data_IF_637676750602
#
_entry.id   IF_637676750602
#
_cell.length_a   1.000
_cell.length_b   1.000
_cell.length_c   1.000
_cell.angle_alpha   90.00
_cell.angle_beta   90.00
_cell.angle_gamma   90.00
#
_symmetry.space_group_name_H-M   'P 1'
#
loop_
_entity.id
_entity.type
_entity.pdbx_description
1 polymer ?
#
# COMPACT_ATOMS: atom_id res chain seq x y z
N UNK A 1 26.79 5.90 -32.76
CA UNK A 1 27.03 5.11 -32.05
C UNK A 1 25.11 5.18 -30.94
N UNK A 2 24.47 4.18 -31.48
CA UNK A 2 23.46 4.04 -30.60
C UNK A 2 23.16 3.22 -29.74
N UNK A 3 22.67 4.17 -27.91
CA UNK A 3 23.01 3.44 -27.13
C UNK A 3 21.89 1.91 -26.82
N UNK A 4 22.55 0.99 -26.29
CA UNK A 4 21.96 -0.19 -25.86
C UNK A 4 21.59 0.03 -24.24
N UNK A 5 20.30 0.02 -23.77
CA UNK A 5 19.98 -0.09 -22.44
C UNK A 5 20.11 -1.21 -22.07
N UNK A 6 20.25 -2.67 -22.94
CA UNK A 6 20.13 -3.74 -22.31
C UNK A 6 21.29 -4.46 -22.10
N UNK A 7 22.40 -3.81 -21.78
CA UNK A 7 24.03 -4.79 -21.70
C UNK A 7 23.83 -4.75 -20.09
N UNK A 8 24.13 -5.97 -19.71
CA UNK A 8 24.73 -5.95 -18.03
C UNK A 8 25.38 -5.22 -18.12
N UNK A 9 25.60 -4.50 -16.84
CA UNK A 9 26.47 -3.43 -16.36
C UNK A 9 27.12 -4.16 -15.02
N UNK A 10 28.41 -4.35 -15.09
CA UNK A 10 28.93 -4.87 -13.55
C UNK A 10 29.25 -3.78 -12.97
N UNK A 11 29.27 -3.68 -11.92
CA UNK A 11 30.05 -2.62 -10.65
C UNK A 11 30.57 -3.66 -10.04
N UNK A 12 31.99 -3.46 -10.16
CA UNK A 12 33.44 -4.16 -9.12
C UNK A 12 33.21 -3.04 -8.07
N UNK A 13 32.68 -3.44 -6.56
CA UNK A 13 33.22 -3.10 -5.49
C UNK A 13 34.22 -3.39 -4.66
N UNK A 14 35.39 -2.76 -4.25
CA UNK A 14 36.19 -3.03 -3.67
C UNK A 14 35.96 -2.17 -2.20
N UNK A 15 35.98 -2.66 -1.15
CA UNK A 15 35.64 -2.26 0.52
C UNK A 15 37.49 -2.29 0.72
N UNK A 16 37.71 -1.36 1.64
CA UNK A 16 39.51 -1.24 2.01
C UNK A 16 39.77 -1.41 3.67
N UNK A 17 38.11 -1.45 4.25
CA UNK A 17 37.84 -2.24 5.22
C UNK A 17 36.90 -2.77 5.65
N UNK A 18 36.98 -3.73 6.50
CA UNK A 18 35.52 -4.99 6.84
C UNK A 18 35.35 -5.35 8.26
N UNK A 19 34.55 -4.40 8.72
CA UNK A 19 33.87 -4.24 10.31
C UNK A 19 33.24 -5.74 10.61
N UNK A 20 33.55 -6.51 11.35
CA UNK A 20 32.50 -7.15 12.19
C UNK A 20 31.83 -6.92 13.16
N UNK A 21 30.96 -7.21 13.74
CA UNK A 21 30.22 -6.93 15.20
C UNK A 21 30.12 -8.51 15.79
N UNK A 22 30.15 -8.74 17.05
CA UNK A 22 28.99 -9.38 17.66
C UNK A 22 27.55 -9.64 17.70
N UNK A 23 27.12 -10.29 18.32
CA UNK A 23 25.59 -10.73 18.19
C UNK A 23 24.79 -9.46 18.46
N UNK A 24 24.14 -9.09 17.40
CA UNK A 24 23.23 -7.82 17.29
C UNK A 24 21.69 -8.51 17.54
N UNK A 25 20.81 -8.14 18.50
CA UNK A 25 19.61 -8.34 18.82
C UNK A 25 18.71 -8.35 17.43
N UNK A 26 17.93 -8.96 17.16
CA UNK A 26 17.25 -8.89 16.00
C UNK A 26 16.58 -7.88 15.75
N UNK A 27 16.10 -7.42 16.56
CA UNK A 27 14.90 -6.11 16.69
C UNK A 27 15.52 -4.79 16.13
N UNK A 28 16.95 -4.47 16.31
CA UNK A 28 17.99 -3.47 15.70
C UNK A 28 18.14 -3.58 14.33
N UNK A 29 17.66 -4.63 13.47
CA UNK A 29 17.77 -4.46 12.22
C UNK A 29 17.03 -5.06 10.92
N UNK A 30 15.80 -4.89 11.65
CA UNK A 30 14.24 -5.25 10.53
C UNK A 30 13.72 -4.31 9.55
N UNK A 31 14.69 -2.97 9.56
CA UNK A 31 14.94 -1.43 8.71
C UNK A 31 15.34 -1.93 7.29
N UNK A 32 14.75 -1.77 6.30
CA UNK A 32 15.42 -1.07 4.81
C UNK A 32 16.31 -0.54 5.41
N UNK A 33 16.91 -0.61 4.69
CA UNK A 33 18.53 0.55 4.52
C UNK A 33 18.50 1.53 4.13
N UNK A 34 18.40 2.28 4.10
CA UNK A 34 17.98 3.49 3.82
C UNK A 34 19.48 4.45 4.01
N UNK A 35 19.95 4.68 3.24
CA UNK A 35 21.28 5.37 3.12
C UNK A 35 21.15 6.49 2.07
N UNK A 36 21.63 7.39 2.67
CA UNK A 36 21.67 8.74 2.22
C UNK A 36 23.53 9.13 1.54
N UNK A 37 23.15 9.00 0.29
CA UNK A 37 24.92 10.13 -0.31
C UNK A 37 24.97 11.39 0.18
N UNK A 38 25.10 12.09 0.57
CA UNK A 38 25.43 13.54 0.59
C UNK A 38 26.59 14.21 -0.01
N UNK A 39 26.69 15.60 -0.24
CA UNK A 39 27.74 15.88 -1.47
C UNK A 39 28.61 16.70 -0.06
N UNK A 40 29.43 17.19 -0.01
CA UNK A 40 30.50 18.29 1.02
C UNK A 40 29.71 18.69 1.44
N UNK A 41 28.78 19.54 0.99
CA UNK A 41 28.03 20.51 1.90
C UNK A 41 26.99 20.31 2.56
N UNK A 42 26.13 18.83 3.28
CA UNK A 42 26.06 17.97 3.39
C UNK A 42 24.28 17.75 2.66
N UNK A 43 24.31 17.90 1.77
CA UNK A 43 22.98 17.63 0.94
C UNK A 43 22.74 16.70 0.13
N UNK A 44 21.94 15.96 0.39
CA UNK A 44 21.62 14.35 0.02
C UNK A 44 21.62 14.55 -1.66
N UNK A 45 22.72 13.94 -2.80
CA UNK A 45 22.76 13.36 -4.11
C UNK A 45 21.97 12.26 -4.47
N UNK A 46 21.79 11.39 -3.33
CA UNK A 46 21.04 10.24 -3.80
C UNK A 46 21.01 9.39 -2.64
N UNK A 47 19.24 9.21 -2.77
CA UNK A 47 18.92 7.78 -1.77
C UNK A 47 18.90 6.57 -2.60
N UNK A 48 19.22 5.33 -1.64
CA UNK A 48 18.79 4.18 -2.10
C UNK A 48 17.80 3.67 -1.39
N UNK A 49 16.49 3.24 -1.88
CA UNK A 49 15.82 2.03 -1.53
C UNK A 49 15.86 0.85 -1.90
N UNK A 50 16.00 -0.34 -1.62
CA UNK A 50 15.59 -1.81 -1.77
C UNK A 50 14.92 -2.62 -1.04
N UNK A 51 14.32 -2.79 -1.41
CA UNK A 51 12.75 -3.71 -1.03
C UNK A 51 13.70 -4.97 -1.31
N UNK A 52 14.88 -5.54 -1.67
CA UNK A 52 15.40 -6.83 -1.37
C UNK A 52 16.18 -7.20 -0.87
N UNK A 53 16.99 -5.94 0.08
CA UNK A 53 18.11 -6.46 0.95
C UNK A 53 17.46 -6.17 2.75
N UNK A 54 16.25 -7.13 3.11
CA UNK A 54 16.81 -6.93 5.01
C UNK A 54 17.13 -7.88 5.30
N UNK A 55 17.46 -7.44 6.88
CA UNK A 55 17.59 -8.89 7.80
C UNK A 55 16.64 -10.10 7.65
N UNK A 56 16.61 -11.13 8.42
CA UNK A 56 15.79 -12.38 8.02
C UNK A 56 15.02 -11.87 9.66
N UNK A 57 13.67 -11.35 9.77
CA UNK A 57 12.87 -11.53 10.74
C UNK A 57 12.49 -13.23 11.22
N UNK A 58 12.07 -12.86 12.49
CA UNK A 58 11.36 -13.70 13.44
C UNK A 58 10.13 -14.14 12.43
N UNK A 59 9.40 -13.52 11.63
CA UNK A 59 8.26 -14.28 10.50
C UNK A 59 8.71 -14.99 9.33
N UNK A 60 10.21 -14.82 9.28
CA UNK A 60 11.07 -15.71 7.97
C UNK A 60 11.47 -16.88 8.51
N UNK A 61 12.25 -16.86 9.84
CA UNK A 61 11.98 -18.07 10.89
C UNK A 61 11.31 -18.49 11.02
N UNK A 62 10.22 -18.74 11.13
CA UNK A 62 8.50 -19.19 11.28
C UNK A 62 7.60 -19.77 10.09
N UNK A 63 8.27 -19.10 8.96
CA UNK A 63 7.56 -20.14 7.56
C UNK A 63 8.73 -21.24 7.08
N UNK A 64 10.38 -20.58 7.66
CA UNK A 64 11.34 -21.93 7.89
C UNK A 64 10.89 -22.65 8.71
N UNK A 65 10.30 -22.75 9.85
CA UNK A 65 9.66 -23.55 10.48
C UNK A 65 8.98 -24.54 10.16
N UNK A 66 7.52 -24.07 9.91
CA UNK A 66 6.55 -24.44 9.13
C UNK A 66 6.68 -25.46 8.15
N UNK A 67 7.62 -25.31 6.81
CA UNK A 67 7.63 -26.18 6.05
C UNK A 67 8.36 -27.46 6.58
N UNK A 68 8.38 -27.61 7.76
CA UNK A 68 8.74 -28.63 8.19
C UNK A 68 7.78 -29.81 8.87
N UNK A 69 7.78 -31.06 9.18
CA UNK A 69 6.30 -31.94 9.55
C UNK A 69 5.77 -32.01 10.81
N UNK A 70 6.79 -31.74 11.74
CA UNK A 70 6.13 -32.14 13.57
C UNK A 70 6.58 -31.13 13.91
N UNK A 71 6.25 -30.73 15.53
CA UNK A 71 6.06 -30.38 16.71
C UNK A 71 5.09 -29.17 17.19
N UNK A 72 4.33 -29.41 17.95
CA UNK A 72 4.14 -29.71 19.22
C UNK A 72 2.76 -28.94 19.85
N UNK A 73 1.18 -29.36 19.92
CA UNK A 73 0.54 -28.75 20.19
C UNK A 73 0.08 -28.22 21.83
N UNK A 74 0.86 -27.66 22.82
CA UNK A 74 0.56 -26.79 23.86
C UNK A 74 1.62 -25.53 24.41
N UNK A 75 1.58 -24.77 24.14
CA UNK A 75 1.88 -23.21 24.75
C UNK A 75 0.37 -22.60 24.82
N UNK A 76 -0.15 -22.82 25.97
CA UNK A 76 -1.80 -22.04 26.58
C UNK A 76 -1.03 -20.73 26.72
N UNK A 77 -1.15 -19.38 26.15
CA UNK A 77 -0.76 -17.63 26.49
C UNK A 77 -0.90 -18.22 27.96
N UNK A 78 0.37 -16.86 28.62
CA UNK A 78 0.28 -17.66 29.96
C UNK A 78 0.22 -16.35 31.01
N UNK A 79 0.20 -14.99 30.08
CA UNK A 79 -0.57 -13.80 30.56
C UNK A 79 -2.25 -13.95 29.95
N UNK A 80 -3.00 -12.74 30.92
CA UNK A 80 -4.09 -12.46 30.37
C UNK A 80 -4.05 -11.76 29.58
N UNK A 81 -2.33 -10.54 29.44
CA UNK A 81 -2.88 -9.52 28.71
C UNK A 81 -2.12 -10.05 26.86
N UNK A 82 -1.55 -11.55 26.89
CA UNK A 82 -1.34 -12.26 25.69
C UNK A 82 -2.44 -12.57 25.26
N UNK A 83 -3.42 -12.99 26.18
CA UNK A 83 -4.67 -13.28 25.68
C UNK A 83 -5.43 -12.31 25.01
N UNK A 84 -5.54 -11.31 25.78
CA UNK A 84 -6.49 -9.75 24.59
C UNK A 84 -6.13 -9.63 23.86
N UNK A 85 -4.51 -9.47 24.05
CA UNK A 85 -3.85 -8.63 22.76
C UNK A 85 -4.05 -9.78 21.58
N UNK A 86 -4.07 -10.78 21.57
CA UNK A 86 -3.87 -12.13 20.53
C UNK A 86 -5.99 -12.08 19.80
N UNK A 87 -6.36 -11.82 21.10
CA UNK A 87 -7.86 -11.82 20.67
C UNK A 87 -8.27 -10.53 19.87
N UNK A 88 -7.65 -9.78 20.06
CA UNK A 88 -8.05 -8.15 19.68
C UNK A 88 -7.28 -8.77 18.57
N UNK A 89 -6.19 -8.79 17.98
CA UNK A 89 -5.41 -8.49 16.87
C UNK A 89 -6.11 -9.28 16.05
N UNK A 90 -6.83 -10.87 16.11
CA UNK A 90 -7.63 -11.90 15.71
C UNK A 90 -9.17 -10.48 15.48
N UNK A 91 -9.46 -10.71 15.65
CA UNK A 91 -10.78 -9.40 15.58
C UNK A 91 -10.55 -8.46 14.59
N UNK A 92 -9.72 -7.61 15.18
CA UNK A 92 -9.17 -6.60 13.71
C UNK A 92 -8.86 -7.52 12.02
N UNK A 93 -8.00 -8.49 12.28
CA UNK A 93 -8.01 -9.09 10.64
C UNK A 93 -9.01 -9.51 10.23
N UNK A 94 -10.34 -9.77 11.22
CA UNK A 94 -11.38 -10.10 10.77
C UNK A 94 -12.27 -8.75 10.05
N UNK A 95 -12.41 -7.84 11.04
CA UNK A 95 -13.12 -6.60 10.50
C UNK A 95 -12.42 -5.85 9.10
N UNK A 96 -11.17 -6.00 9.17
CA UNK A 96 -10.68 -6.06 7.62
C UNK A 96 -10.99 -6.65 6.63
N UNK A 97 -10.84 -8.18 6.52
CA UNK A 97 -11.56 -8.84 5.89
C UNK A 97 -12.80 -8.66 5.43
N UNK A 98 -13.86 -8.52 6.51
CA UNK A 98 -15.35 -7.81 6.04
C UNK A 98 -15.46 -6.17 5.62
N UNK A 99 -14.72 -5.82 6.01
CA UNK A 99 -14.46 -4.67 5.38
C UNK A 99 -14.49 -4.60 4.26
N UNK A 100 -13.11 -4.78 3.61
CA UNK A 100 -12.47 -5.29 2.41
C UNK A 100 -13.79 -6.10 1.37
N UNK A 101 -14.38 -6.88 1.87
CA UNK A 101 -15.59 -8.17 1.03
C UNK A 101 -16.74 -6.90 0.77
N UNK A 102 -17.00 -6.50 1.98
CA UNK A 102 -18.03 -5.19 1.37
C UNK A 102 -17.98 -3.90 0.49
N UNK A 103 -16.60 -4.01 0.21
CA UNK A 103 -16.28 -2.92 -0.38
C UNK A 103 -16.15 -3.25 -1.95
N UNK A 104 -15.60 -4.13 -1.88
CA UNK A 104 -15.78 -4.77 -3.13
C UNK A 104 -16.52 -5.69 -3.91
N UNK A 105 -17.89 -5.83 -3.08
CA UNK A 105 -19.16 -6.35 -3.67
C UNK A 105 -19.48 -5.00 -4.00
N UNK A 106 -19.55 -3.93 -3.67
CA UNK A 106 -20.42 -2.60 -3.55
C UNK A 106 -19.75 -2.01 -4.75
N UNK A 107 -18.60 -2.12 -5.55
CA UNK A 107 -18.16 -1.74 -6.67
C UNK A 107 -18.04 -2.83 -7.81
N UNK A 108 -18.42 -4.36 -7.76
CA UNK A 108 -18.56 -5.03 -8.35
C UNK A 108 -17.42 -5.91 -8.67
N UNK A 109 -16.21 -5.75 -7.96
CA UNK A 109 -14.87 -5.96 -7.74
C UNK A 109 -14.21 -5.46 -8.87
N UNK A 110 -14.23 -4.27 -9.46
CA UNK A 110 -14.20 -3.17 -10.76
C UNK A 110 -13.35 -2.02 -9.85
N UNK A 111 -12.33 -1.94 -10.38
CA UNK A 111 -11.33 -0.61 -10.45
C UNK A 111 -12.71 0.50 -10.28
N UNK A 112 -12.58 1.38 -9.36
CA UNK A 112 -13.79 2.84 -9.57
C UNK A 112 -13.15 3.40 -10.60
N UNK A 113 -11.85 3.66 -10.67
CA UNK A 113 -10.94 4.57 -11.96
C UNK A 113 -11.33 4.19 -12.85
N UNK A 114 -10.98 2.94 -13.46
CA UNK A 114 -10.44 2.67 -15.14
C UNK A 114 -12.00 1.77 -14.89
N UNK A 115 -12.91 0.87 -14.22
CA UNK A 115 -13.68 0.16 -14.39
C UNK A 115 -13.17 -1.24 -15.00
N UNK A 116 -12.26 -1.63 -14.74
CA UNK A 116 -11.62 -3.10 -15.44
C UNK A 116 -12.06 -3.57 -14.08
N UNK A 117 -12.25 -5.14 -14.67
CA UNK A 117 -12.52 -6.17 -13.82
C UNK A 117 -10.48 -6.16 -13.70
N UNK A 118 -9.86 -6.82 -12.75
CA UNK A 118 -8.66 -6.93 -12.13
C UNK A 118 -8.98 -8.10 -11.77
N UNK A 119 -9.83 -9.06 -12.09
CA UNK A 119 -9.74 -10.41 -11.19
C UNK A 119 -9.88 -11.96 -12.51
N UNK A 120 -10.31 -13.17 -11.82
CA UNK A 120 -9.98 -14.16 -12.50
C UNK A 120 -11.37 -14.81 -11.83
N UNK A 121 -12.33 -14.59 -12.32
CA UNK A 121 -13.67 -15.24 -11.92
C UNK A 121 -14.03 -16.77 -11.83
N UNK A 122 -12.97 -17.49 -12.71
CA UNK A 122 -13.27 -18.60 -11.97
C UNK A 122 -12.20 -19.40 -11.35
N UNK A 123 -11.29 -18.53 -10.71
CA UNK A 123 -10.51 -19.10 -10.04
C UNK A 123 -10.35 -18.23 -8.24
N UNK A 124 -11.34 -17.06 -8.57
CA UNK A 124 -11.86 -16.14 -7.01
C UNK A 124 -11.03 -15.28 -6.95
N UNK A 125 -10.04 -15.21 -7.74
CA UNK A 125 -8.87 -14.46 -7.61
C UNK A 125 -8.80 -13.04 -7.94
N UNK A 126 -9.20 -11.66 -7.01
CA UNK A 126 -9.14 -10.30 -7.54
C UNK A 126 -8.01 -9.48 -6.92
N UNK A 127 -7.39 -8.65 -7.99
CA UNK A 127 -6.42 -7.67 -7.49
C UNK A 127 -6.92 -6.30 -6.86
N UNK A 128 -8.12 -5.85 -6.94
CA UNK A 128 -8.50 -4.64 -6.43
C UNK A 128 -8.66 -4.73 -5.35
N UNK A 129 -8.28 -3.92 -4.80
CA UNK A 129 -7.93 -3.38 -2.94
C UNK A 129 -9.20 -2.52 -2.67
N UNK A 130 -9.70 -2.80 -1.31
CA UNK A 130 -10.48 -1.48 -0.49
C UNK A 130 -9.20 -0.38 -0.21
N UNK A 131 -9.36 0.86 -1.05
CA UNK A 131 -8.37 2.09 -0.68
C UNK A 131 -9.25 3.14 0.27
N UNK A 132 -8.36 3.41 1.08
CA UNK A 132 -9.58 4.38 2.30
C UNK A 132 -9.59 5.68 1.51
N UNK A 133 -10.52 6.51 1.41
CA UNK A 133 -10.50 7.96 1.24
C UNK A 133 -9.75 9.13 2.21
N UNK A 134 -10.10 8.59 3.40
CA UNK A 134 -9.02 9.03 4.34
C UNK A 134 -8.57 8.10 5.19
N UNK A 135 -6.72 8.69 5.27
CA UNK A 135 -6.69 7.19 6.25
C UNK A 135 -7.16 7.50 7.43
N UNK A 136 -7.38 6.14 8.18
CA UNK A 136 -7.38 5.46 9.81
C UNK A 136 -6.61 6.45 10.77
N UNK A 137 -5.04 6.81 10.48
CA UNK A 137 -4.11 7.47 10.87
C UNK A 137 -5.04 9.00 10.83
N UNK A 138 -5.66 9.71 10.34
CA UNK A 138 -6.34 11.04 9.90
C UNK A 138 -7.65 10.46 10.52
N UNK A 139 -8.07 9.87 10.87
CA UNK A 139 -9.79 9.42 11.70
C UNK A 139 -10.47 9.55 10.91
N UNK A 140 -9.87 8.33 9.65
CA UNK A 140 -11.27 8.19 8.72
C UNK A 140 -11.41 6.83 9.05
N UNK A 141 -13.07 6.33 8.96
CA UNK A 141 -13.90 4.94 9.66
C UNK A 141 -13.60 3.98 8.48
N UNK A 142 -13.82 2.68 8.72
CA UNK A 142 -14.37 1.19 8.10
C UNK A 142 -15.21 1.33 7.60
N UNK A 143 -16.08 1.97 6.90
CA UNK A 143 -16.78 2.94 6.38
C UNK A 143 -17.08 2.67 4.79
N UNK A 144 -17.95 2.24 4.55
CA UNK A 144 -17.95 1.57 2.73
C UNK A 144 -17.83 3.40 2.00
N UNK A 145 -18.60 4.18 2.54
CA UNK A 145 -18.67 5.47 2.57
C UNK A 145 -17.01 6.30 2.56
N UNK A 146 -16.34 5.40 3.20
CA UNK A 146 -15.32 6.12 2.87
C UNK A 146 -13.83 5.22 2.26
N UNK A 147 -14.30 4.22 1.71
CA UNK A 147 -13.68 3.48 0.93
C UNK A 147 -14.40 3.45 -1.07
N UNK A 148 -13.49 3.05 -2.14
CA UNK A 148 -13.63 2.89 -2.86
C UNK A 148 -12.68 1.74 -3.41
N UNK A 149 -12.75 0.87 -4.29
CA UNK A 149 -12.45 -0.46 -4.83
C UNK A 149 -11.26 -0.12 -5.75
N UNK A 150 -9.97 -0.11 -5.84
CA UNK A 150 -9.13 0.50 -6.97
C UNK A 150 -8.35 -0.67 -6.76
N UNK A 151 -7.74 -1.11 -8.25
CA UNK A 151 -6.64 -1.58 -8.55
C UNK A 151 -5.48 -1.01 -8.38
N UNK A 152 -3.82 -1.75 -7.44
CA UNK A 152 -2.92 -1.26 -6.98
C UNK A 152 -2.59 -0.01 -7.76
N UNK A 153 -2.29 -0.22 -8.99
CA UNK A 153 -1.67 1.25 -9.12
C UNK A 153 -2.81 2.52 -9.39
N UNK A 154 -3.69 2.55 -8.97
CA UNK A 154 -4.66 3.71 -8.71
C UNK A 154 -4.55 3.89 -7.42
N UNK A 155 -4.99 2.95 -7.03
CA UNK A 155 -4.81 2.78 -4.66
C UNK A 155 -3.25 3.58 -4.52
N UNK A 156 -2.24 3.18 -5.36
CA UNK A 156 -0.81 4.00 -5.09
C UNK A 156 -0.96 5.46 -5.71
N UNK A 157 -1.75 4.97 -6.54
CA UNK A 157 -1.70 6.81 -6.93
C UNK A 157 -2.56 7.87 -6.36
N UNK A 158 -3.53 7.25 -6.11
CA UNK A 158 -4.69 8.57 -5.09
C UNK A 158 -3.78 8.76 -3.45
N UNK A 159 -3.08 7.56 -3.44
CA UNK A 159 -1.97 7.88 -1.84
C UNK A 159 -1.17 8.43 -1.86
N UNK A 160 -0.75 8.82 -2.78
CA UNK A 160 0.25 9.66 -3.39
C UNK A 160 0.17 11.19 -3.62
N UNK A 161 -1.45 11.27 -3.85
CA UNK A 161 -2.09 12.64 -4.46
C UNK A 161 -1.49 12.77 -5.97
N UNK A 162 -1.64 12.27 -6.70
CA UNK A 162 -1.27 12.13 -7.94
C UNK A 162 -2.77 12.67 -9.01
N UNK A 163 -4.42 12.84 -7.91
CA UNK A 163 -5.34 13.07 -8.47
C UNK A 163 -6.10 12.78 -7.27
N UNK A 164 -7.33 13.66 -7.12
CA UNK A 164 -8.07 13.72 -6.54
C UNK A 164 -9.78 13.57 -6.89
N UNK A 165 -10.91 13.36 -6.02
CA UNK A 165 -12.15 12.99 -6.57
C UNK A 165 -13.02 14.30 -6.51
N UNK A 166 -13.94 14.95 -6.85
CA UNK A 166 -14.38 15.63 -6.55
C UNK A 166 -15.52 15.21 -5.86
N UNK A 167 -16.73 16.02 -4.86
CA UNK A 167 -17.81 15.74 -4.24
C UNK A 167 -19.02 15.05 -5.31
N UNK A 168 -19.18 15.05 -7.08
CA UNK A 168 -19.64 14.32 -8.36
C UNK A 168 -19.07 13.12 -8.38
N UNK A 169 -17.95 12.95 -7.88
CA UNK A 169 -16.56 11.69 -8.15
C UNK A 169 -15.86 11.84 -9.67
N UNK A 170 -15.88 13.49 -10.05
CA UNK A 170 -14.83 14.11 -11.46
C UNK A 170 -13.76 13.55 -10.54
N UNK A 171 -12.52 13.57 -11.33
CA UNK A 171 -11.25 13.44 -11.26
C UNK A 171 -10.37 14.24 -11.36
N UNK A 172 -10.14 15.18 -10.68
CA UNK A 172 -9.14 15.97 -10.29
C UNK A 172 -7.77 15.73 -10.61
N UNK A 173 -7.20 16.21 -11.60
CA UNK A 173 -6.08 16.42 -11.70
C UNK A 173 -4.53 17.43 -11.66
N UNK A 174 -3.19 17.49 -11.10
CA UNK A 174 -2.54 18.51 -11.09
C UNK A 174 -1.98 18.59 -12.36
N UNK A 175 -2.23 19.91 -12.69
CA UNK A 175 -1.42 19.82 -13.63
C UNK A 175 0.17 19.29 -14.53
N UNK A 176 0.53 18.95 -13.53
CA UNK A 176 2.04 18.43 -13.43
C UNK A 176 1.73 17.09 -13.31
N UNK A 177 1.12 16.23 -13.65
CA UNK A 177 0.78 15.22 -13.33
C UNK A 177 1.73 14.45 -14.78
N UNK A 178 2.16 13.34 -14.74
CA UNK A 178 2.92 13.13 -15.70
C UNK A 178 2.34 12.06 -16.81
N UNK A 179 2.88 12.17 -18.09
CA UNK A 179 1.99 11.91 -19.21
C UNK A 179 1.45 9.84 -19.32
N UNK A 180 2.09 9.72 -18.55
CA UNK A 180 1.92 7.74 -18.27
C UNK A 180 0.56 7.85 -17.55
N UNK A 181 1.21 8.60 -16.41
CA UNK A 181 0.52 8.76 -14.76
C UNK A 181 -1.53 9.08 -15.59
N UNK A 182 -1.44 10.30 -16.89
CA UNK A 182 -2.61 10.66 -17.80
C UNK A 182 -3.41 9.28 -17.89
N UNK A 183 -2.70 8.87 -18.58
CA UNK A 183 -2.47 8.02 -19.88
C UNK A 183 -3.02 6.48 -18.82
N UNK A 184 -3.16 6.37 -17.42
CA UNK A 184 -3.11 5.22 -16.85
C UNK A 184 -4.72 5.42 -16.63
N UNK A 185 -5.31 6.38 -16.29
CA UNK A 185 -6.28 7.08 -16.06
C UNK A 185 -7.42 6.81 -17.42
N UNK A 186 -7.04 6.30 -18.41
CA UNK A 186 -7.93 5.74 -19.81
C UNK A 186 -8.76 6.22 -20.39
N UNK A 187 -8.46 7.91 -19.71
CA UNK A 187 -9.02 9.04 -20.32
C UNK A 187 -10.93 9.16 -19.52
N UNK A 188 -11.01 8.11 -18.68
CA UNK A 188 -11.56 8.02 -18.02
C UNK A 188 -11.64 9.52 -16.98
N UNK A 189 -12.92 10.53 -16.97
CA UNK A 189 -12.85 11.75 -16.28
C UNK A 189 -13.32 11.72 -14.99
N UNK A 190 -14.17 10.61 -14.51
CA UNK A 190 -15.17 10.51 -13.15
C UNK A 190 -14.88 8.84 -12.76
N UNK A 191 -15.04 9.26 -11.91
CA UNK A 191 -14.93 7.49 -10.85
C UNK A 191 -16.65 7.05 -11.36
N UNK A 192 -16.16 5.89 -11.01
CA UNK A 192 -17.46 4.80 -10.93
C UNK A 192 -17.55 4.57 -9.42
N UNK A 193 -19.15 5.28 -8.72
CA UNK A 193 -19.51 4.95 -7.52
C UNK A 193 -20.59 3.86 -7.62
N UNK A 194 -21.14 2.96 -6.35
CA UNK A 194 -21.82 1.95 -6.72
C UNK A 194 -22.85 2.11 -6.94
N UNK A 195 -23.92 1.76 -7.56
CA UNK A 195 -25.61 1.77 -8.15
C UNK A 195 -26.50 2.06 -6.48
N UNK A 196 -25.96 1.69 -5.42
CA UNK A 196 -26.68 2.19 -4.58
C UNK A 196 -26.16 3.14 -3.77
N UNK A 197 -26.89 4.40 -3.79
CA UNK A 197 -26.30 5.91 -3.69
C UNK A 197 -25.94 5.91 -2.04
N UNK A 198 -26.20 5.19 -1.42
CA UNK A 198 -26.26 4.86 0.67
C UNK A 198 -24.87 4.93 0.31
N UNK A 199 -24.21 3.96 -0.43
CA UNK A 199 -22.83 3.50 -0.35
C UNK A 199 -21.11 4.02 -1.02
N UNK A 200 -22.50 5.38 -1.62
CA UNK A 200 -21.50 6.70 -2.06
C UNK A 200 -20.65 7.02 -1.51
N UNK A 201 -19.02 7.47 -1.56
CA UNK A 201 -18.02 8.31 -0.95
C UNK A 201 -18.97 9.37 -0.27
N UNK A 202 -18.47 9.55 0.73
CA UNK A 202 -18.95 11.29 1.13
C UNK A 202 -17.72 12.20 1.10
N UNK A 203 -18.71 13.19 0.86
CA UNK A 203 -17.99 14.60 0.54
C UNK A 203 -16.87 14.92 1.28
N UNK A 204 -17.58 14.71 2.56
CA UNK A 204 -16.27 14.44 3.67
C UNK A 204 -14.73 14.08 3.45
N UNK A 205 -15.48 12.66 3.21
CA UNK A 205 -13.77 11.29 2.99
C UNK A 205 -12.97 11.93 1.95
N UNK A 206 -13.59 12.77 0.80
CA UNK A 206 -13.31 13.35 -0.62
C UNK A 206 -12.72 14.64 -0.22
N UNK A 207 -13.26 15.64 0.67
CA UNK A 207 -12.59 16.44 1.04
C UNK A 207 -11.48 16.62 1.67
N UNK A 208 -11.63 15.29 3.02
CA UNK A 208 -9.59 15.08 3.32
C UNK A 208 -9.08 15.34 2.58
N UNK A 209 -9.09 14.15 2.07
CA UNK A 209 -8.00 14.07 0.50
C UNK A 209 -7.33 14.88 0.25
N UNK A 210 -8.54 15.68 -0.83
CA UNK A 210 -8.62 17.02 -1.34
C UNK A 210 -7.09 18.04 -0.53
N UNK A 211 -7.97 18.41 0.61
CA UNK A 211 -7.52 18.88 1.55
C UNK A 211 -5.82 18.37 1.96
N UNK A 212 -5.96 17.23 2.08
CA UNK A 212 -4.41 16.88 2.43
C UNK A 212 -3.15 17.10 1.61
N UNK A 213 -3.73 17.27 -0.04
CA UNK A 213 -2.82 17.53 -1.03
C UNK A 213 -3.41 18.46 -1.71
N UNK A 214 -3.67 19.72 -1.50
CA UNK A 214 -3.72 20.88 -1.63
C UNK A 214 -4.45 21.13 -3.17
N UNK A 215 -5.67 20.21 -3.37
CA UNK A 215 -6.90 20.50 -4.79
C UNK A 215 -7.81 20.83 -4.49
N UNK A 216 -8.52 21.97 -5.24
CA UNK A 216 -9.42 22.87 -4.81
C UNK A 216 -10.67 22.13 -4.61
N UNK A 217 -11.38 23.35 -3.40
CA UNK A 217 -12.54 22.52 -3.23
C UNK A 217 -13.51 22.43 -4.58
N UNK A 218 -14.47 21.35 -4.30
CA UNK A 218 -15.36 21.18 -4.90
C UNK A 218 -16.71 21.29 -4.24
N UNK A 219 -17.71 22.40 -5.18
CA UNK A 219 -19.17 22.29 -4.41
C UNK A 219 -19.56 21.26 -4.42
#
# INVERSE_FOLDING_TARGET
MTFDSRAPRFVLLRFDDLETFGPIAPSKGAEPLEANAYDPDGKVIFSYFSLGIRPLTAEDQNAYLRSRPYLSANEQPQSAFERERIEHGRQELVRDRQFRTRVLLAYGAKCALCGRDHGDPERGIYEVEACHLQAASRGGSDDITNAMAMCKHHHWAYDEGFFALSNDGDILRRADMARNMVEELRGHTRAYFPVDFNLWPKAANLMAHRSQFGFPESD
#
